data_IF_004376576687
#
_entry.id   IF_004376576687
#
_cell.length_a   1.000
_cell.length_b   1.000
_cell.length_c   1.000
_cell.angle_alpha   90.00
_cell.angle_beta   90.00
_cell.angle_gamma   90.00
#
_symmetry.space_group_name_H-M   'P 1'
#
loop_
_entity.id
_entity.type
_entity.pdbx_description
1 polymer ?
#
# COMPACT_ATOMS: atom_id res chain seq x y z
N UNK A 1 9.76 -25.75 1.21
CA UNK A 1 9.54 -23.94 1.64
C UNK A 1 10.53 -23.54 2.88
N UNK A 2 11.51 -24.53 3.82
CA UNK A 2 12.54 -24.12 4.25
C UNK A 2 13.45 -23.74 3.01
N UNK A 3 13.65 -24.04 1.81
CA UNK A 3 14.29 -23.64 1.23
C UNK A 3 14.29 -22.36 0.15
N UNK A 4 12.78 -22.50 -0.11
CA UNK A 4 12.48 -20.94 -0.61
C UNK A 4 12.26 -19.56 0.26
N UNK A 5 12.30 -20.10 1.53
CA UNK A 5 12.70 -18.94 2.86
C UNK A 5 13.90 -18.43 2.73
N UNK A 6 14.69 -19.48 2.88
CA UNK A 6 16.45 -19.27 2.68
C UNK A 6 16.95 -18.46 1.20
N UNK A 7 15.91 -18.83 0.04
CA UNK A 7 16.66 -18.02 -0.76
C UNK A 7 16.05 -16.54 -1.16
N UNK A 8 14.65 -16.26 -0.57
CA UNK A 8 13.83 -15.37 -0.63
C UNK A 8 15.05 -14.48 0.86
N UNK A 9 15.15 -14.92 1.68
CA UNK A 9 16.15 -14.18 2.66
C UNK A 9 17.81 -13.93 2.23
N UNK A 10 18.45 -14.61 1.31
CA UNK A 10 19.48 -14.20 1.12
C UNK A 10 19.13 -13.26 -0.17
N UNK A 11 18.57 -13.18 -1.00
CA UNK A 11 18.33 -12.71 -2.37
C UNK A 11 17.54 -11.28 -1.69
N UNK A 12 17.02 -11.09 -0.23
CA UNK A 12 16.24 -9.77 -0.07
C UNK A 12 17.62 -8.72 0.87
N UNK A 13 18.44 -9.66 1.19
CA UNK A 13 19.57 -9.68 2.26
C UNK A 13 20.97 -8.75 1.48
N UNK A 14 21.43 -9.26 0.29
CA UNK A 14 22.23 -9.10 -0.65
C UNK A 14 22.38 -7.52 -0.57
N UNK A 15 23.78 -6.65 -0.74
CA UNK A 15 24.27 -5.64 -0.36
C UNK A 15 23.06 -5.06 -1.49
N UNK A 16 22.51 -5.05 -2.73
CA UNK A 16 22.28 -4.46 -4.09
C UNK A 16 20.56 -4.24 -3.30
N UNK A 17 20.27 -5.56 -2.63
CA UNK A 17 18.36 -4.92 -2.46
C UNK A 17 18.46 -3.82 -0.96
N UNK A 18 19.23 -4.72 -0.44
CA UNK A 18 19.56 -4.07 0.90
C UNK A 18 19.46 -1.98 0.55
N UNK A 19 20.53 -1.82 -0.42
CA UNK A 19 20.39 -0.41 -1.10
C UNK A 19 19.61 0.16 -1.44
N UNK A 20 18.61 -0.51 -2.80
CA UNK A 20 17.38 -0.52 -3.38
C UNK A 20 16.15 -0.24 -2.28
N UNK A 21 16.11 -0.93 -0.96
CA UNK A 21 14.65 -0.79 -0.16
C UNK A 21 15.13 0.80 0.83
N UNK A 22 16.27 0.62 0.65
CA UNK A 22 17.00 2.51 1.80
C UNK A 22 16.29 3.41 0.46
N UNK A 23 16.91 3.36 -0.60
CA UNK A 23 16.37 4.35 -2.12
C UNK A 23 14.59 4.78 -1.83
N UNK A 24 14.24 3.31 -2.45
CA UNK A 24 12.99 3.59 -2.44
C UNK A 24 12.50 3.75 -1.15
N UNK A 25 12.76 3.57 0.43
CA UNK A 25 11.78 4.13 1.69
C UNK A 25 12.58 5.40 1.83
N UNK A 26 13.56 6.04 1.13
CA UNK A 26 13.69 7.71 1.31
C UNK A 26 12.90 8.53 0.40
N UNK A 27 13.44 7.80 -1.19
CA UNK A 27 12.02 8.71 -2.06
C UNK A 27 10.75 8.57 -1.96
N UNK A 28 10.38 6.99 -1.35
CA UNK A 28 8.87 7.32 -0.49
C UNK A 28 8.71 7.67 0.16
N UNK A 29 9.37 7.96 1.36
CA UNK A 29 9.37 9.22 2.73
C UNK A 29 8.87 10.21 2.07
N UNK A 30 9.73 10.88 1.16
CA UNK A 30 10.11 12.34 1.18
C UNK A 30 8.89 12.49 -0.42
N UNK A 31 8.15 11.66 -0.90
CA UNK A 31 6.81 12.37 -1.88
C UNK A 31 5.75 11.88 -1.04
N UNK A 32 5.59 11.18 -0.02
CA UNK A 32 4.57 10.51 1.22
C UNK A 32 4.44 11.82 2.12
N UNK A 33 5.39 12.56 2.34
CA UNK A 33 5.09 14.26 3.41
C UNK A 33 4.90 15.04 2.32
N UNK A 34 4.38 14.46 0.68
CA UNK A 34 3.78 15.73 -0.19
C UNK A 34 2.40 15.33 0.02
N UNK A 35 1.32 16.13 0.33
CA UNK A 35 -0.35 16.03 0.47
C UNK A 35 -0.48 16.28 -0.66
N UNK A 36 -1.26 14.83 -1.08
CA UNK A 36 -1.76 14.60 -2.09
C UNK A 36 -0.81 13.74 -3.07
N UNK A 37 0.21 13.26 -2.56
CA UNK A 37 1.30 12.75 -3.70
C UNK A 37 1.15 10.98 -3.51
N UNK A 38 1.11 10.69 -2.25
CA UNK A 38 0.92 9.04 -1.93
C UNK A 38 1.42 8.27 -2.77
N UNK A 39 1.42 7.22 -1.75
CA UNK A 39 2.19 6.24 -2.58
C UNK A 39 2.20 5.58 -3.76
N UNK A 40 0.52 5.60 -3.80
CA UNK A 40 0.17 5.01 -5.74
C UNK A 40 1.46 5.91 -6.60
N UNK A 41 1.55 7.33 -6.60
CA UNK A 41 1.94 8.39 -7.29
C UNK A 41 3.91 8.01 -7.30
N UNK A 42 4.42 7.90 -5.92
CA UNK A 42 5.53 7.44 -5.60
C UNK A 42 6.54 6.64 -6.65
N UNK A 43 5.68 5.03 -6.44
CA UNK A 43 5.69 4.16 -7.26
C UNK A 43 5.45 4.11 -8.57
N UNK A 44 4.36 4.83 -9.35
CA UNK A 44 4.57 5.13 -10.70
C UNK A 44 5.46 5.66 -10.88
N UNK A 45 6.27 6.60 -10.44
CA UNK A 45 7.44 7.41 -10.99
C UNK A 45 8.60 6.97 -10.96
N UNK A 46 8.72 5.55 -9.92
CA UNK A 46 9.78 4.96 -9.76
C UNK A 46 9.93 3.66 -10.76
N UNK A 47 8.50 3.08 -11.56
CA UNK A 47 8.14 2.25 -12.31
C UNK A 47 10.04 2.12 -13.55
N UNK A 48 9.76 3.25 -14.31
CA UNK A 48 10.62 2.89 -15.17
C UNK A 48 12.24 2.53 -14.42
N UNK A 49 12.48 3.00 -13.62
CA UNK A 49 13.72 2.82 -12.82
C UNK A 49 13.99 1.11 -12.52
N UNK A 50 12.89 0.93 -12.10
CA UNK A 50 12.58 -0.61 -11.98
C UNK A 50 13.19 -1.58 -12.96
N UNK A 51 12.86 -1.04 -14.11
CA UNK A 51 12.77 -1.93 -15.77
C UNK A 51 14.53 -2.29 -16.06
N UNK A 52 15.54 -0.96 -15.22
CA UNK A 52 16.93 -1.44 -14.85
C UNK A 52 17.64 -2.27 -14.12
N UNK A 53 16.33 -2.90 -13.46
CA UNK A 53 16.78 -4.18 -12.50
C UNK A 53 16.24 -5.51 -12.85
N UNK A 54 16.75 -6.89 -12.24
CA UNK A 54 15.80 -7.75 -11.96
C UNK A 54 14.32 -8.01 -11.52
N UNK A 55 13.69 -8.71 -11.61
CA UNK A 55 11.89 -8.29 -11.11
C UNK A 55 12.29 -8.32 -9.33
N UNK A 56 13.15 -8.73 -8.97
CA UNK A 56 13.36 -9.05 -7.44
C UNK A 56 13.38 -7.71 -7.44
N UNK A 57 14.43 -7.45 -7.55
CA UNK A 57 15.10 -5.51 -7.09
C UNK A 57 13.98 -5.27 -7.04
N UNK A 58 13.37 -4.88 -8.65
CA UNK A 58 12.27 -4.11 -8.37
C UNK A 58 11.22 -4.08 -7.67
N UNK A 59 10.85 -5.36 -7.30
CA UNK A 59 9.90 -5.28 -6.31
C UNK A 59 10.18 -4.62 -5.09
N UNK A 60 11.45 -5.49 -4.65
CA UNK A 60 11.89 -4.48 -3.36
C UNK A 60 12.38 -3.25 -3.48
N UNK A 61 12.31 -2.91 -4.41
CA UNK A 61 12.63 -1.11 -4.76
C UNK A 61 11.00 -0.24 -4.39
N UNK A 62 10.34 -0.85 -4.96
CA UNK A 62 8.74 -0.56 -5.00
C UNK A 62 7.91 -0.91 -3.43
N UNK A 63 8.44 -2.03 -2.75
CA UNK A 63 7.89 -1.89 -1.59
C UNK A 63 8.47 -0.84 -0.50
N UNK A 64 9.36 -0.80 -0.68
CA UNK A 64 10.40 0.60 -0.40
C UNK A 64 9.91 1.79 -0.35
N UNK A 65 9.39 2.15 -1.60
CA UNK A 65 8.63 3.09 -1.98
C UNK A 65 7.42 3.57 -0.78
N UNK A 66 6.82 2.25 -1.26
CA UNK A 66 5.37 2.21 -0.72
C UNK A 66 5.47 2.27 1.13
N UNK A 67 6.00 1.93 2.08
CA UNK A 67 6.12 2.12 2.86
C UNK A 67 7.16 3.15 3.59
N UNK A 68 7.98 3.81 2.92
CA UNK A 68 8.13 5.01 2.62
C UNK A 68 7.41 6.33 2.84
N UNK A 69 6.30 6.00 1.61
CA UNK A 69 5.31 6.71 1.51
C UNK A 69 4.26 7.28 2.70
N UNK A 70 3.73 5.76 3.14
CA UNK A 70 2.94 5.76 4.19
C UNK A 70 3.65 6.37 5.62
N UNK A 71 4.72 5.93 6.04
CA UNK A 71 5.62 6.83 7.11
C UNK A 71 5.65 8.60 6.70
N UNK A 72 6.37 8.76 5.38
CA UNK A 72 6.24 9.86 5.17
C UNK A 72 4.96 10.63 5.30
N UNK A 73 3.48 10.01 5.08
CA UNK A 73 2.42 10.73 5.16
C UNK A 73 2.07 10.87 7.01
N UNK A 74 2.56 9.41 7.07
CA UNK A 74 2.04 10.06 8.50
C UNK A 74 2.66 11.26 9.06
N UNK A 75 4.56 11.67 8.96
CA UNK A 75 4.97 12.49 9.24
C UNK A 75 4.57 14.12 9.03
N UNK A 76 3.53 13.84 7.84
CA UNK A 76 2.78 15.51 7.95
C UNK A 76 1.98 15.31 8.59
N UNK A 77 0.87 13.99 8.75
CA UNK A 77 -0.06 14.13 9.51
C UNK A 77 0.11 14.70 10.82
N UNK A 78 1.48 14.10 11.19
CA UNK A 78 1.85 14.70 13.04
C UNK A 78 2.35 16.08 12.90
N UNK A 79 2.90 16.43 12.10
CA UNK A 79 3.74 18.04 12.21
C UNK A 79 2.45 18.83 11.64
N UNK A 80 2.15 18.86 10.34
CA UNK A 80 1.19 19.81 9.91
C UNK A 80 -0.15 19.59 10.18
N UNK A 81 -1.13 18.62 10.63
CA UNK A 81 -2.48 18.04 10.33
C UNK A 81 -2.86 18.10 8.38
N UNK A 82 -1.96 17.82 8.19
CA UNK A 82 -2.07 17.57 6.84
C UNK A 82 -1.91 16.00 5.90
N UNK A 83 -2.61 15.18 6.38
CA UNK A 83 -2.57 13.76 5.91
C UNK A 83 -1.56 13.09 4.37
N UNK A 84 -0.94 13.03 4.50
CA UNK A 84 0.06 12.90 3.30
C UNK A 84 -0.33 12.10 2.42
N UNK A 85 -1.36 10.96 3.09
CA UNK A 85 -2.08 9.34 2.14
C UNK A 85 -3.47 9.81 3.23
N UNK A 86 -4.04 8.78 2.58
CA UNK A 86 -5.49 8.86 3.25
C UNK A 86 -5.54 8.13 4.58
N UNK A 87 -4.44 6.39 4.20
CA UNK A 87 -4.23 5.85 5.19
C UNK A 87 -3.77 6.20 6.60
N UNK A 88 -3.36 7.70 6.79
CA UNK A 88 -2.55 8.48 8.16
C UNK A 88 -3.41 9.20 8.63
N UNK A 89 -4.82 9.80 8.19
CA UNK A 89 -6.29 10.64 8.77
C UNK A 89 -5.98 10.29 9.96
N UNK A 90 -6.12 8.95 10.90
CA UNK A 90 -6.49 8.54 12.14
C UNK A 90 -5.27 9.15 12.64
N UNK A 91 -3.65 8.70 12.09
CA UNK A 91 -2.98 9.55 12.69
C UNK A 91 -2.98 11.14 13.57
N UNK A 92 -3.61 12.00 12.52
CA UNK A 92 -3.69 13.34 12.70
C UNK A 92 -4.17 13.42 14.13
N UNK A 93 -5.00 12.76 14.27
CA UNK A 93 -5.56 12.75 15.45
C UNK A 93 -5.07 13.03 16.90
N UNK A 94 -4.23 12.16 17.18
CA UNK A 94 -3.66 12.39 18.42
C UNK A 94 -2.10 12.98 17.89
N UNK A 95 -1.54 12.38 16.87
CA UNK A 95 -0.13 12.76 16.59
C UNK A 95 -0.18 14.40 16.37
N UNK A 96 -0.59 14.97 15.86
CA UNK A 96 -0.71 16.38 16.00
C UNK A 96 -0.93 17.45 17.66
N UNK A 97 -2.02 16.62 17.95
CA UNK A 97 -2.34 17.04 19.10
C UNK A 97 -0.86 17.29 20.23
N UNK A 98 -0.29 15.65 20.31
CA UNK A 98 1.18 15.51 20.99
C UNK A 98 2.40 16.57 20.19
N UNK A 99 1.91 17.17 18.86
CA UNK A 99 3.10 17.72 18.45
C UNK A 99 2.98 19.02 18.66
N UNK A 100 1.56 19.77 18.92
CA UNK A 100 0.94 21.09 19.44
C UNK A 100 1.48 21.20 20.91
N UNK A 101 1.56 20.34 21.73
CA UNK A 101 2.28 20.44 23.31
C UNK A 101 3.80 20.14 23.14
N UNK A 102 4.25 20.34 21.89
CA UNK A 102 6.06 20.37 22.11
C UNK A 102 6.38 18.80 21.97
N UNK A 103 5.43 17.69 21.94
CA UNK A 103 6.12 16.77 21.81
C UNK A 103 5.99 15.88 20.55
N UNK A 104 6.62 16.61 19.54
CA UNK A 104 6.56 16.59 18.20
C UNK A 104 7.45 14.93 17.79
N UNK A 105 8.70 15.47 18.51
CA UNK A 105 9.54 14.49 18.28
C UNK A 105 9.19 12.69 19.05
N UNK A 106 8.67 12.90 19.72
CA UNK A 106 8.32 11.80 20.73
C UNK A 106 6.68 10.91 19.80
N UNK A 107 6.05 11.81 19.46
CA UNK A 107 4.94 11.46 18.41
C UNK A 107 5.83 10.92 16.89
N UNK A 108 6.87 11.67 16.28
CA UNK A 108 7.57 10.79 15.27
C UNK A 108 8.04 9.87 15.65
N UNK A 109 8.42 9.42 17.13
CA UNK A 109 9.33 7.92 17.53
C UNK A 109 8.07 7.19 17.80
N UNK A 110 7.05 7.16 18.31
CA UNK A 110 5.70 6.26 18.46
C UNK A 110 5.48 5.72 17.18
N UNK A 111 5.43 6.47 15.89
CA UNK A 111 4.73 6.22 15.06
C UNK A 111 5.62 5.37 13.90
N UNK A 112 7.15 5.93 14.29
CA UNK A 112 8.30 5.22 13.49
C UNK A 112 8.64 3.69 13.98
N UNK A 113 8.03 3.27 15.26
CA UNK A 113 8.18 2.15 15.95
C UNK A 113 6.66 1.55 15.81
N UNK A 114 5.70 1.64 15.73
CA UNK A 114 4.45 1.23 15.39
C UNK A 114 4.50 0.97 14.28
N UNK A 115 4.93 1.73 13.17
CA UNK A 115 4.68 1.44 11.74
C UNK A 115 5.88 0.32 11.19
N UNK A 116 7.21 0.23 12.07
CA UNK A 116 8.10 -0.73 11.76
C UNK A 116 7.60 -1.81 12.62
N UNK A 117 6.98 -1.96 13.62
CA UNK A 117 6.55 -3.07 14.07
C UNK A 117 5.37 -3.74 13.40
N UNK A 118 4.73 -2.94 13.04
CA UNK A 118 3.23 -3.20 12.21
C UNK A 118 3.73 -4.26 10.79
N UNK A 119 4.28 -3.39 10.35
CA UNK A 119 5.22 -3.83 9.06
C UNK A 119 5.74 -5.49 9.24
N UNK A 120 6.62 -5.13 9.92
CA UNK A 120 7.55 -6.13 10.54
C UNK A 120 6.41 -7.37 10.91
N UNK A 121 5.76 -7.77 11.28
CA UNK A 121 4.80 -8.72 12.22
C UNK A 121 4.13 -9.42 10.89
N UNK A 122 3.59 -7.96 10.17
CA UNK A 122 2.36 -7.92 8.86
C UNK A 122 3.29 -9.19 7.87
N UNK A 123 4.45 -8.62 7.50
CA UNK A 123 5.35 -9.60 6.68
C UNK A 123 6.07 -11.12 7.08
N UNK A 124 5.82 -11.43 8.43
CA UNK A 124 5.61 -12.28 8.68
C UNK A 124 3.98 -13.04 8.64
N UNK A 125 3.36 -12.26 9.22
CA UNK A 125 2.01 -13.32 8.44
C UNK A 125 1.95 -13.47 6.69
N UNK A 126 2.21 -12.03 5.90
CA UNK A 126 2.35 -12.65 4.33
C UNK A 126 3.15 -13.93 4.24
N UNK A 127 4.60 -13.66 5.39
CA UNK A 127 4.97 -15.37 4.65
C UNK A 127 4.42 -16.45 5.08
N UNK A 128 3.41 -16.95 6.09
CA UNK A 128 3.00 -17.61 6.06
C UNK A 128 1.58 -18.05 5.51
N UNK A 129 1.02 -17.15 5.17
CA UNK A 129 -0.53 -16.88 4.27
C UNK A 129 -0.54 -17.00 3.16
N UNK A 130 0.55 -16.68 2.49
CA UNK A 130 0.52 -16.60 1.32
C UNK A 130 0.45 -17.66 0.61
N UNK A 131 1.79 -18.68 0.91
CA UNK A 131 2.28 -20.10 0.28
C UNK A 131 0.25 -20.47 0.67
N UNK A 132 -0.05 -20.38 1.83
CA UNK A 132 -1.76 -21.47 2.28
C UNK A 132 -2.77 -20.94 1.59
N UNK A 133 -2.61 -19.70 1.07
CA UNK A 133 -4.08 -19.02 0.31
C UNK A 133 -3.44 -19.58 -1.36
N UNK A 134 -2.31 -19.18 -1.40
CA UNK A 134 -1.62 -20.20 -3.17
C UNK A 134 -2.44 -21.10 -3.37
N UNK A 135 -2.38 -22.24 -2.20
CA UNK A 135 -2.84 -23.37 -2.49
C UNK A 135 -4.00 -23.81 -2.51
N UNK A 136 -4.94 -22.90 -2.17
CA UNK A 136 -6.55 -22.69 -1.85
C UNK A 136 -6.60 -22.46 -3.29
N UNK A 137 -6.16 -20.71 -3.92
CA UNK A 137 -6.82 -20.73 -4.92
C UNK A 137 -6.08 -21.50 -6.16
N UNK A 138 -5.64 -22.55 -6.28
CA UNK A 138 -5.35 -23.54 -6.87
C UNK A 138 -6.58 -24.65 -7.60
N UNK A 139 -6.93 -24.61 -6.15
CA UNK A 139 -8.57 -25.46 -6.54
C UNK A 139 -9.10 -24.96 -7.04
N UNK A 140 -9.58 -23.20 -7.26
CA UNK A 140 -10.29 -22.56 -8.08
C UNK A 140 -10.27 -22.88 -9.62
N UNK A 141 -11.49 -22.90 -10.20
CA UNK A 141 -12.45 -23.16 -11.13
C UNK A 141 -12.78 -21.81 -12.11
N UNK A 142 -12.90 -21.23 -13.07
CA UNK A 142 -12.74 -20.25 -14.21
C UNK A 142 -14.43 -19.50 -13.17
N UNK A 143 -15.43 -20.74 -12.70
CA UNK A 143 -16.49 -19.88 -11.78
C UNK A 143 -16.04 -19.07 -10.61
N UNK A 144 -15.32 -19.83 -10.20
CA UNK A 144 -14.81 -19.11 -8.75
C UNK A 144 -13.85 -17.85 -8.69
N UNK A 145 -13.25 -18.08 -9.83
CA UNK A 145 -12.59 -16.52 -10.13
C UNK A 145 -13.80 -15.52 -10.41
N UNK A 146 -14.63 -16.04 -11.42
CA UNK A 146 -15.58 -15.05 -11.73
C UNK A 146 -16.39 -14.30 -10.67
N UNK A 147 -16.78 -15.43 -9.71
CA UNK A 147 -17.26 -14.43 -8.20
C UNK A 147 -16.68 -13.87 -7.56
N UNK A 148 -15.37 -14.68 -7.29
CA UNK A 148 -14.44 -13.38 -6.62
C UNK A 148 -14.08 -12.01 -7.43
N UNK A 149 -14.00 -12.17 -8.57
CA UNK A 149 -13.97 -10.54 -9.58
C UNK A 149 -15.14 -9.52 -9.23
N UNK A 150 -16.19 -10.40 -8.75
CA UNK A 150 -17.71 -9.99 -8.28
C UNK A 150 -17.66 -9.40 -7.24
N UNK A 151 -17.05 -10.44 -6.01
CA UNK A 151 -16.85 -9.92 -4.85
C UNK A 151 -15.95 -8.73 -4.72
N UNK A 152 -14.85 -8.29 -5.20
CA UNK A 152 -13.95 -7.57 -5.39
C UNK A 152 -14.31 -6.25 -6.27
N UNK A 153 -14.87 -6.33 -7.06
CA UNK A 153 -15.22 -5.12 -8.09
C UNK A 153 -16.52 -4.73 -6.37
N UNK A 154 -17.55 -5.71 -6.28
CA UNK A 154 -18.58 -4.85 -5.12
C UNK A 154 -18.06 -4.24 -3.77
N UNK A 155 -17.29 -5.13 -3.39
CA UNK A 155 -15.82 -4.65 -2.50
C UNK A 155 -15.56 -3.36 -2.41
N UNK A 156 -14.84 -3.31 -3.83
CA UNK A 156 -13.87 -1.91 -3.68
C UNK A 156 -15.65 -0.94 -3.64
N UNK A 157 -16.07 -0.85 -4.57
CA UNK A 157 -17.65 0.30 -4.46
C UNK A 157 -18.46 0.55 -3.18
N UNK A 158 -18.47 -0.57 -2.48
CA UNK A 158 -18.96 -0.77 -0.93
C UNK A 158 -17.80 0.23 -0.20
N UNK A 159 -16.29 0.28 -0.05
CA UNK A 159 -15.73 0.66 0.68
C UNK A 159 -15.49 2.59 -0.10
N UNK A 160 -16.16 2.69 -0.84
CA UNK A 160 -16.06 4.28 -1.55
C UNK A 160 -16.76 5.07 -0.82
N UNK A 161 -16.82 6.16 -0.57
CA UNK A 161 -16.92 7.26 0.17
C UNK A 161 -18.61 7.25 0.34
N UNK A 162 -18.87 8.32 1.42
CA UNK A 162 -20.09 8.02 1.37
C UNK A 162 -21.03 8.60 0.22
N UNK A 163 -22.15 8.52 -0.56
CA UNK A 163 -22.76 9.11 -1.49
C UNK A 163 -21.94 8.77 -2.90
N UNK A 164 -20.79 8.13 -2.63
CA UNK A 164 -19.69 8.04 -3.96
C UNK A 164 -19.89 6.41 -4.37
N UNK A 165 -20.84 5.58 -4.33
CA UNK A 165 -21.16 4.67 -4.73
C UNK A 165 -21.39 4.04 -6.30
N UNK A 166 -22.08 5.06 -6.71
CA UNK A 166 -22.53 5.02 -8.21
C UNK A 166 -21.44 5.89 -8.92
N UNK A 167 -20.61 6.61 -8.25
CA UNK A 167 -19.62 6.89 -9.45
C UNK A 167 -18.21 6.09 -9.62
N UNK A 168 -18.18 5.26 -8.49
CA UNK A 168 -17.33 3.96 -8.09
C UNK A 168 -17.95 3.27 -8.76
N UNK A 169 -19.23 2.87 -9.32
CA UNK A 169 -19.60 1.34 -10.09
C UNK A 169 -19.48 1.98 -11.82
N UNK A 170 -20.04 3.43 -11.82
CA UNK A 170 -19.34 4.09 -13.19
C UNK A 170 -17.65 3.53 -13.37
N UNK A 171 -17.02 3.96 -12.88
CA UNK A 171 -15.50 3.66 -12.83
C UNK A 171 -15.05 1.92 -13.15
N UNK A 172 -15.62 1.43 -12.70
CA UNK A 172 -15.87 -0.15 -12.62
C UNK A 172 -16.41 -0.43 -14.23
N UNK A 173 -17.15 0.01 -14.48
CA UNK A 173 -17.52 -0.45 -16.10
C UNK A 173 -16.90 0.73 -17.05
N UNK A 174 -16.32 2.04 -16.76
CA UNK A 174 -15.42 2.06 -17.39
C UNK A 174 -14.13 1.50 -17.74
N UNK A 175 -13.67 0.95 -16.42
CA UNK A 175 -12.36 -0.27 -16.61
C UNK A 175 -12.56 -1.36 -17.39
N UNK A 176 -14.06 -1.81 -17.16
CA UNK A 176 -14.08 -3.15 -17.82
C UNK A 176 -14.08 -2.94 -19.43
N UNK A 177 -15.24 -1.67 -19.41
CA UNK A 177 -14.47 -0.92 -21.06
C UNK A 177 -13.39 -0.89 -21.96
N UNK A 178 -12.06 -0.34 -20.81
CA UNK A 178 -11.16 -0.02 -21.58
C UNK A 178 -10.25 -1.60 -21.79
N UNK A 179 -10.54 -2.54 -20.95
CA UNK A 179 -10.14 -3.90 -20.68
C UNK A 179 -10.36 -5.38 -21.65
N UNK A 180 -12.07 -4.43 -22.16
CA UNK A 180 -12.06 -4.87 -23.34
C UNK A 180 -11.63 -4.63 -24.83
N UNK A 181 -10.81 -3.65 -25.16
CA UNK A 181 -10.42 -3.35 -25.97
C UNK A 181 -8.88 -4.41 -26.76
N UNK A 182 -9.26 -4.72 -27.46
CA UNK A 182 -7.97 -5.39 -27.95
C UNK A 182 -8.36 -6.99 -28.27
N UNK A 183 -7.35 -7.73 -28.98
CA UNK A 183 -8.02 -8.76 -29.26
C UNK A 183 -8.81 -9.87 -28.40
N UNK A 184 -9.40 -10.72 -28.50
CA UNK A 184 -10.21 -11.62 -27.50
C UNK A 184 -8.80 -12.63 -27.62
N UNK A 185 -8.44 -13.08 -26.41
CA UNK A 185 -7.79 -14.02 -26.22
C UNK A 185 -8.84 -15.77 -26.37
N UNK A 186 -9.62 -16.17 -26.56
CA UNK A 186 -10.27 -17.26 -27.01
C UNK A 186 -10.63 -17.28 -28.22
N UNK A 187 -11.25 -16.31 -28.96
CA UNK A 187 -12.18 -16.19 -30.48
C UNK A 187 -10.86 -15.48 -31.28
N UNK A 188 -9.72 -14.88 -30.79
CA UNK A 188 -8.74 -14.01 -31.51
C UNK A 188 -9.53 -12.92 -32.38
N UNK A 189 -10.65 -12.48 -32.06
CA UNK A 189 -11.76 -11.25 -32.76
C UNK A 189 -11.41 -10.06 -31.99
N UNK A 190 -10.79 -8.83 -33.00
CA UNK A 190 -10.58 -7.53 -32.28
C UNK A 190 -11.59 -6.92 -31.78
N UNK A 191 -11.61 -6.52 -30.63
CA UNK A 191 -12.71 -5.97 -30.39
C UNK A 191 -12.42 -4.25 -29.92
N UNK A 192 -13.45 -3.52 -30.59
CA UNK A 192 -13.05 -1.45 -30.29
C UNK A 192 -11.80 -1.36 -30.87
N UNK A 193 -11.09 -1.94 -31.41
CA UNK A 193 -9.58 -1.24 -32.13
C UNK A 193 -10.19 -0.74 -33.07
N UNK A 194 -11.01 0.23 -34.12
CA UNK A 194 -11.10 0.98 -35.13
C UNK A 194 -10.19 0.82 -35.91
N UNK A 195 -9.97 -0.63 -36.63
CA UNK A 195 -9.07 -1.13 -37.28
C UNK A 195 -7.73 -0.12 -37.08
N UNK A 196 -7.22 0.34 -35.66
CA UNK A 196 -6.12 0.54 -35.17
C UNK A 196 -5.29 -0.37 -34.93
N UNK A 197 -4.24 -0.83 -35.70
CA UNK A 197 -2.86 -1.46 -34.97
C UNK A 197 -2.72 -1.43 -34.24
N UNK A 198 -1.98 0.11 -33.20
CA UNK A 198 -1.74 0.06 -32.40
C UNK A 198 -2.39 -0.56 -31.02
N UNK A 199 -4.14 -0.77 -31.51
CA UNK A 199 -4.93 -1.07 -30.20
C UNK A 199 -5.18 -2.85 -30.40
N UNK A 200 -4.46 -3.46 -31.26
CA UNK A 200 -4.44 -4.72 -31.42
C UNK A 200 -4.25 -5.48 -29.94
N UNK A 201 -3.11 -5.13 -29.49
CA UNK A 201 -2.63 -5.86 -28.39
C UNK A 201 -3.34 -4.96 -26.49
N UNK A 202 -4.61 -4.43 -27.09
CA UNK A 202 -5.23 -3.76 -26.26
C UNK A 202 -4.50 -2.39 -25.56
N UNK A 203 -5.15 -1.49 -24.47
CA UNK A 203 -4.41 -0.50 -23.67
C UNK A 203 -4.07 -1.53 -22.45
N UNK A 204 -2.73 -1.40 -22.55
CA UNK A 204 -1.41 -1.93 -21.12
C UNK A 204 -2.49 -1.19 -19.89
N UNK A 205 -2.89 -2.11 -19.32
CA UNK A 205 -2.58 -1.54 -17.43
C UNK A 205 -1.79 -0.97 -16.98
N UNK A 206 -0.60 -1.10 -16.91
CA UNK A 206 0.50 0.44 -16.82
C UNK A 206 -0.25 1.63 -16.84
N UNK A 207 -0.39 1.73 -18.44
CA UNK A 207 -0.59 3.07 -19.24
C UNK A 207 -2.25 3.82 -18.48
N UNK A 208 -2.83 2.57 -18.31
CA UNK A 208 -4.49 3.35 -17.75
C UNK A 208 -3.90 3.60 -15.93
N UNK A 209 -3.02 3.03 -15.45
CA UNK A 209 -2.80 3.33 -13.84
C UNK A 209 -1.97 4.31 -13.86
N UNK A 210 -0.88 5.24 -14.87
CA UNK A 210 0.10 5.72 -14.23
C UNK A 210 -0.90 7.38 -15.45
N UNK A 211 -1.49 6.95 -16.34
CA UNK A 211 -2.42 8.35 -16.64
C UNK A 211 -3.62 8.64 -15.84
N UNK A 212 -4.01 7.71 -14.35
CA UNK A 212 -5.06 7.81 -14.16
C UNK A 212 -4.87 8.63 -12.54
N UNK A 213 -3.82 7.77 -12.58
CA UNK A 213 -3.05 8.40 -10.66
C UNK A 213 -2.26 9.34 -11.01
N UNK A 214 -1.11 9.50 -11.62
CA UNK A 214 0.15 10.47 -12.06
C UNK A 214 -0.48 11.87 -12.55
N UNK A 215 -0.91 11.80 -13.91
CA UNK A 215 -1.30 12.60 -14.63
C UNK A 215 -2.75 13.33 -13.98
N UNK A 216 -3.38 12.90 -13.07
CA UNK A 216 -4.77 12.92 -12.24
C UNK A 216 -3.86 14.04 -11.14
N UNK A 217 -3.04 14.17 -10.51
CA UNK A 217 -2.26 14.27 -9.61
C UNK A 217 -1.79 15.50 -10.00
N UNK A 218 -0.84 15.23 -11.07
CA UNK A 218 -0.08 16.27 -11.41
C UNK A 218 -1.06 17.87 -11.84
N UNK A 219 -2.67 16.94 -12.84
CA UNK A 219 -3.18 18.00 -13.36
C UNK A 219 -3.95 19.12 -11.55
N UNK A 220 -4.08 18.46 -10.50
CA UNK A 220 -5.16 18.63 -9.46
C UNK A 220 -3.95 19.87 -8.75
N UNK A 221 -2.57 19.06 -8.51
CA UNK A 221 -1.69 20.46 -8.42
C UNK A 221 -1.40 21.78 -9.20
N UNK A 222 -1.23 21.61 -10.19
CA UNK A 222 -1.53 22.55 -11.14
C UNK A 222 -2.97 23.27 -10.70
N UNK A 223 -3.85 22.87 -10.65
CA UNK A 223 -5.73 23.74 -10.72
C UNK A 223 -5.73 24.50 -9.22
N UNK A 224 -4.65 23.66 -8.15
CA UNK A 224 -4.76 24.08 -6.63
C UNK A 224 -3.52 25.13 -6.53
N UNK A 225 -3.04 25.16 -7.66
CA UNK A 225 -1.30 25.99 -7.27
C UNK A 225 -1.48 27.30 -6.75
N UNK A 226 -2.67 28.34 -7.17
CA UNK A 226 -3.37 29.62 -6.66
C UNK A 226 -4.53 29.62 -5.40
N UNK A 227 -4.51 28.23 -4.75
CA UNK A 227 -5.42 28.03 -3.75
C UNK A 227 -4.91 28.44 -2.44
N UNK A 228 -5.24 29.72 -2.20
CA UNK A 228 -4.76 30.37 -0.86
C UNK A 228 -4.82 29.31 0.62
N UNK A 229 -5.95 28.69 0.57
CA UNK A 229 -6.90 27.30 1.45
C UNK A 229 -5.72 26.06 1.47
N UNK A 230 -4.82 26.02 0.23
CA UNK A 230 -3.82 25.23 -0.09
C UNK A 230 -2.81 24.92 1.22
N UNK A 231 -2.24 26.43 1.22
CA UNK A 231 -0.90 26.53 1.82
C UNK A 231 -1.44 26.21 3.50
N UNK A 232 -1.26 24.97 3.41
CA UNK A 232 -0.77 24.28 4.87
C UNK A 232 -0.86 25.85 6.08
N UNK A 233 -0.99 26.10 7.20
CA UNK A 233 -0.92 26.83 8.14
C UNK A 233 0.26 25.73 8.47
N UNK A 234 1.27 26.93 8.84
CA UNK A 234 3.21 26.46 8.69
C UNK A 234 2.54 26.60 10.84
N UNK A 235 2.51 25.82 11.34
CA UNK A 235 2.88 25.50 12.88
C UNK A 235 4.43 25.34 12.92
N UNK A 236 4.69 27.04 13.52
CA UNK A 236 6.20 27.21 13.70
C UNK A 236 6.02 26.17 14.82
N UNK A 237 6.84 24.73 14.34
CA UNK A 237 7.73 23.74 15.11
C UNK A 237 8.55 24.12 15.50
N UNK A 238 8.78 25.62 16.75
CA UNK A 238 10.15 26.03 17.38
C UNK A 238 11.08 24.57 17.46
N UNK A 239 10.59 23.73 18.22
CA UNK A 239 11.71 22.35 18.47
C UNK A 239 10.62 21.38 18.15
N UNK A 240 11.71 19.90 18.06
CA UNK A 240 11.13 18.70 18.35
C UNK A 240 10.49 18.21 19.11
N UNK A 241 11.13 18.76 20.16
CA UNK A 241 11.58 17.91 21.61
C UNK A 241 11.81 16.38 21.47
N UNK A 242 11.63 15.86 22.87
CA UNK A 242 12.20 14.82 22.92
C UNK A 242 12.10 13.21 21.92
N UNK A 243 12.63 12.72 21.43
CA UNK A 243 12.84 11.14 20.97
C UNK A 243 11.70 10.46 21.71
N UNK A 244 12.51 10.62 23.01
CA UNK A 244 12.49 9.66 24.30
C UNK A 244 10.85 8.99 24.29
N UNK A 245 10.39 7.45 24.36
CA UNK A 245 9.97 6.55 24.79
C UNK A 245 9.96 6.23 25.85
N UNK A 246 8.97 6.33 27.35
CA UNK A 246 8.91 5.96 28.19
C UNK A 246 8.95 4.74 28.38
N UNK A 247 9.02 3.91 30.00
CA UNK A 247 8.53 2.61 29.79
C UNK A 247 6.95 2.26 29.93
N UNK A 248 6.23 3.32 30.79
CA UNK A 248 4.81 3.41 30.74
C UNK A 248 4.54 3.35 29.22
N UNK A 249 4.88 4.25 28.57
CA UNK A 249 4.30 4.51 26.37
C UNK A 249 4.51 3.41 26.11
N UNK A 250 6.04 2.60 26.39
CA UNK A 250 6.53 1.30 25.58
C UNK A 250 5.11 0.07 25.74
N UNK A 251 4.84 0.07 27.64
CA UNK A 251 3.86 -0.84 27.79
C UNK A 251 2.72 -1.07 27.23
N UNK A 252 2.14 0.91 26.92
CA UNK A 252 1.15 0.82 25.78
C UNK A 252 1.14 0.18 24.55
N UNK A 253 2.54 0.79 23.78
CA UNK A 253 2.80 0.02 22.58
C UNK A 253 3.15 -1.34 22.43
N UNK A 254 3.19 -2.46 23.15
CA UNK A 254 3.49 -3.62 23.14
C UNK A 254 2.04 -4.42 23.48
N UNK A 255 1.07 -3.63 23.98
CA UNK A 255 0.02 -4.33 23.65
C UNK A 255 -1.14 -4.45 22.33
N UNK A 256 -0.77 -2.44 22.12
CA UNK A 256 -1.34 -1.98 20.97
C UNK A 256 -0.90 -2.30 19.59
N UNK A 257 0.50 -2.65 19.50
CA UNK A 257 1.25 -3.25 17.99
C UNK A 257 0.35 -4.87 17.80
N UNK A 258 0.23 -5.48 18.64
CA UNK A 258 0.05 -6.85 18.38
C UNK A 258 -1.47 -6.83 17.47
N UNK A 259 -2.07 -6.23 18.48
CA UNK A 259 -3.65 -6.21 17.78
C UNK A 259 -4.00 -5.55 16.56
N UNK A 260 -2.95 -4.36 16.62
CA UNK A 260 -3.74 -3.51 15.18
C UNK A 260 -2.93 -4.40 14.36
N UNK A 261 -1.95 -4.81 14.14
CA UNK A 261 -0.96 -5.47 13.01
C UNK A 261 -2.05 -6.73 12.55
N UNK A 262 -2.60 -7.42 13.68
CA UNK A 262 -3.47 -8.65 12.77
C UNK A 262 -4.83 -7.84 12.29
N UNK A 263 -5.20 -6.41 12.34
CA UNK A 263 -6.43 -5.90 12.21
C UNK A 263 -5.68 -5.51 10.57
N UNK A 264 -5.20 -4.66 10.80
CA UNK A 264 -4.47 -4.09 9.68
C UNK A 264 -4.33 -5.08 8.57
N UNK A 265 -3.26 -6.30 8.88
CA UNK A 265 -2.85 -6.86 8.01
C UNK A 265 -4.30 -8.19 7.39
N UNK A 266 -5.53 -8.32 8.47
CA UNK A 266 -6.86 -8.53 7.73
C UNK A 266 -7.64 -8.22 7.07
N UNK A 267 -7.97 -6.79 7.36
CA UNK A 267 -8.08 -5.75 6.60
C UNK A 267 -7.75 -5.37 5.02
N UNK A 268 -6.09 -5.18 5.43
CA UNK A 268 -5.50 -5.43 3.87
C UNK A 268 -5.26 -6.30 2.69
N UNK A 269 -5.79 -7.51 3.40
CA UNK A 269 -6.07 -9.13 2.14
C UNK A 269 -7.36 -8.77 1.69
N UNK A 270 -8.49 -7.36 2.12
CA UNK A 270 -9.86 -7.53 1.71
C UNK A 270 -9.31 -6.66 0.41
N UNK A 271 -9.79 -6.50 -0.95
CA UNK A 271 -9.75 -5.66 -1.82
C UNK A 271 -10.48 -4.48 -2.02
N UNK A 272 -9.45 -3.40 -1.90
CA UNK A 272 -10.35 -2.03 -1.73
C UNK A 272 -10.26 -1.34 -0.25
N UNK A 273 -10.28 -2.60 0.45
CA UNK A 273 -10.55 -1.61 1.84
C UNK A 273 -8.97 -1.29 2.19
N UNK A 274 -7.98 -1.75 2.00
CA UNK A 274 -6.20 -0.84 2.01
C UNK A 274 -6.52 -0.18 3.61
N UNK A 275 -4.96 0.48 3.57
CA UNK A 275 -4.83 1.18 4.92
C UNK A 275 -5.58 1.88 5.38
N UNK A 276 -6.48 2.86 4.68
CA UNK A 276 -7.57 3.79 5.28
C UNK A 276 -8.28 3.38 6.10
N UNK A 277 -8.77 2.13 6.07
CA UNK A 277 -10.29 1.27 6.40
C UNK A 277 -9.27 0.89 7.93
N UNK A 278 -8.30 0.22 7.54
CA UNK A 278 -7.25 -0.77 8.57
C UNK A 278 -6.86 0.52 9.64
N UNK A 279 -6.61 1.52 9.17
CA UNK A 279 -5.83 2.72 10.84
C UNK A 279 -7.62 3.17 11.02
N UNK A 280 -8.77 3.75 10.67
CA UNK A 280 -9.87 3.96 11.23
C UNK A 280 -9.85 2.61 12.23
N UNK A 281 -10.32 1.96 11.79
CA UNK A 281 -10.87 0.41 12.15
C UNK A 281 -9.87 0.11 13.93
N UNK A 282 -8.54 -0.08 13.55
CA UNK A 282 -7.87 0.02 14.70
C UNK A 282 -7.62 0.91 15.77
N UNK A 283 -7.78 2.41 15.45
CA UNK A 283 -8.41 3.55 16.16
C UNK A 283 -9.28 3.19 16.86
N UNK A 284 -10.69 2.97 16.53
CA UNK A 284 -11.56 3.07 17.22
C UNK A 284 -11.84 1.20 17.77
N UNK A 285 -10.87 0.57 17.77
CA UNK A 285 -10.93 -1.10 18.36
C UNK A 285 -10.25 -0.37 19.70
N UNK A 286 -9.13 0.07 19.34
CA UNK A 286 -8.25 0.14 20.55
C UNK A 286 -8.95 1.31 21.26
N UNK A 287 -9.86 2.50 21.03
CA UNK A 287 -9.98 3.15 21.98
C UNK A 287 -11.50 2.45 23.01
N UNK A 288 -12.03 1.34 22.38
CA UNK A 288 -12.92 0.72 22.83
C UNK A 288 -12.20 -0.78 24.12
N UNK A 289 -11.17 -0.97 24.00
CA UNK A 289 -10.07 -2.31 24.41
C UNK A 289 -9.59 -0.99 25.12
N UNK A 290 -8.97 0.19 25.63
CA UNK A 290 -8.46 0.63 26.53
C UNK A 290 -9.64 1.23 27.68
N UNK A 291 -8.90 1.31 28.85
CA UNK A 291 -9.41 1.92 29.76
C UNK A 291 -10.68 3.32 29.71
N UNK A 292 -11.59 3.42 30.77
CA UNK A 292 -11.79 4.63 30.12
C UNK A 292 -11.32 6.23 30.64
N UNK A 293 -10.02 5.87 31.74
CA UNK A 293 -8.87 7.10 31.88
C UNK A 293 -8.36 7.00 30.19
N UNK A 294 -8.01 6.19 30.00
CA UNK A 294 -7.12 5.83 28.90
C UNK A 294 -7.91 6.77 27.47
N UNK A 295 -9.08 6.35 27.31
CA UNK A 295 -10.35 6.19 26.51
C UNK A 295 -10.39 8.34 26.19
N UNK A 296 -10.61 8.64 27.44
CA UNK A 296 -10.32 10.47 27.57
C UNK A 296 -9.29 10.87 26.62
N UNK A 297 -8.23 10.66 26.57
CA UNK A 297 -6.89 10.81 25.99
C UNK A 297 -6.97 10.64 24.32
N UNK A 298 -7.64 9.54 24.08
CA UNK A 298 -8.33 10.30 22.52
C UNK A 298 -8.13 11.26 22.16
N UNK A 299 -7.52 11.59 20.61
CA UNK A 299 -7.95 12.86 20.08
C UNK A 299 -7.13 14.10 20.96
N UNK A 300 -6.49 13.93 21.96
CA UNK A 300 -5.81 14.73 22.27
C UNK A 300 -4.68 14.44 23.13
N UNK A 301 -3.64 13.31 22.39
CA UNK A 301 -2.42 12.96 22.04
C UNK A 301 -2.18 11.60 22.74
N UNK A 302 -2.94 10.64 22.70
CA UNK A 302 -3.05 9.03 23.00
C UNK A 302 -1.71 8.49 22.41
N UNK A 303 -1.20 8.06 23.51
CA UNK A 303 0.10 6.91 22.78
C UNK A 303 -0.51 5.73 21.94
N UNK A 304 -1.72 5.02 22.62
CA UNK A 304 -2.73 3.89 21.79
C UNK A 304 -3.28 4.86 20.64
N UNK A 305 -3.72 5.95 20.88
CA UNK A 305 -4.48 6.16 19.45
C UNK A 305 -3.38 6.64 18.50
N UNK A 306 -2.23 6.90 18.90
CA UNK A 306 -1.00 7.11 18.17
C UNK A 306 -0.28 5.62 17.10
N UNK A 307 -0.29 4.47 18.39
CA UNK A 307 0.45 3.58 17.66
C UNK A 307 -0.63 2.80 17.18
N UNK A 308 -1.64 2.42 17.07
CA UNK A 308 -3.08 1.64 16.73
C UNK A 308 -2.63 1.84 15.28
N UNK A 309 -3.01 3.29 14.82
CA UNK A 309 -3.73 3.05 13.20
C UNK A 309 -1.89 3.03 12.07
N UNK A 310 -1.38 3.80 13.36
CA UNK A 310 0.22 3.39 12.61
C UNK A 310 0.70 1.97 12.03
N UNK A 311 0.33 1.14 13.14
CA UNK A 311 0.69 -0.43 13.16
C UNK A 311 -0.54 -0.46 12.02
N UNK A 312 -1.52 -0.51 11.83
CA UNK A 312 -2.66 -0.87 11.20
C UNK A 312 -2.04 -0.63 9.60
N UNK A 313 -1.88 0.75 9.31
CA UNK A 313 -1.77 0.95 7.79
C UNK A 313 -0.75 0.85 7.48
N UNK A 314 0.16 0.27 8.27
CA UNK A 314 1.46 -0.57 7.41
C UNK A 314 1.79 -1.85 7.50
N UNK A 315 0.75 -2.48 8.28
CA UNK A 315 0.38 -3.97 8.30
C UNK A 315 -0.52 -4.36 7.19
N UNK A 316 -1.50 -3.10 6.98
CA UNK A 316 -2.53 -3.40 5.53
C UNK A 316 -1.65 -3.42 4.56
N UNK A 317 -0.78 -2.93 4.53
CA UNK A 317 -0.06 -2.74 3.06
C UNK A 317 0.71 -4.29 2.70
N UNK A 318 1.57 -4.59 3.57
CA UNK A 318 1.59 -6.30 3.50
C UNK A 318 0.60 -7.02 3.21
N UNK A 319 -0.58 -6.81 4.11
CA UNK A 319 -1.87 -7.53 3.49
C UNK A 319 -2.28 -7.29 2.31
N UNK A 320 -2.36 -6.59 1.53
CA UNK A 320 -2.75 -5.94 0.32
C UNK A 320 -1.64 -7.15 -0.36
N UNK A 321 -0.53 -7.15 -0.60
CA UNK A 321 0.17 -8.27 -1.30
C UNK A 321 -0.38 -9.62 -1.47
N UNK A 322 -0.85 -9.75 -0.29
CA UNK A 322 -1.64 -11.39 0.17
C UNK A 322 -2.25 -11.55 -1.69
N UNK A 323 -3.42 -11.09 -1.67
CA UNK A 323 -4.16 -11.24 -2.63
C UNK A 323 -3.79 -10.59 -4.45
N UNK A 324 -2.71 -9.65 -4.42
CA UNK A 324 -1.85 -9.43 -5.46
C UNK A 324 -1.10 -10.85 -5.98
N UNK A 325 -0.10 -10.84 -4.93
CA UNK A 325 0.83 -12.09 -5.43
C UNK A 325 0.11 -13.47 -5.64
N UNK A 326 -0.94 -13.92 -4.71
CA UNK A 326 -1.24 -14.97 -4.76
C UNK A 326 -2.68 -15.24 -5.70
N UNK A 327 -3.43 -14.06 -5.97
CA UNK A 327 -4.80 -14.39 -6.93
C UNK A 327 -4.35 -13.12 -8.06
N UNK A 328 -3.32 -12.12 -8.14
CA UNK A 328 -3.17 -11.49 -8.91
C UNK A 328 -4.21 -10.17 -9.19
N UNK A 329 -4.82 -10.28 -7.86
CA UNK A 329 -5.99 -9.23 -7.45
C UNK A 329 -5.16 -7.98 -6.75
N UNK A 330 -5.50 -6.70 -6.81
CA UNK A 330 -4.88 -5.97 -6.01
C UNK A 330 -5.89 -5.45 -4.68
N UNK A 331 -4.82 -5.57 -4.06
CA UNK A 331 -5.62 -5.11 -2.64
C UNK A 331 -5.96 -3.67 -2.29
N UNK A 332 -5.03 -2.88 -2.89
CA UNK A 332 -5.05 -1.67 -3.09
C UNK A 332 -4.89 -0.74 -4.25
N UNK A 333 -5.35 0.46 -4.16
CA UNK A 333 -4.42 0.93 -5.37
C UNK A 333 -2.98 1.17 -5.45
N UNK A 334 -2.52 1.48 -4.58
CA UNK A 334 -1.15 1.20 -4.61
C UNK A 334 -0.83 -0.22 -5.34
N UNK A 335 -1.22 -1.46 -5.07
CA UNK A 335 -0.85 -2.85 -5.40
C UNK A 335 -1.29 -3.05 -6.67
N UNK A 336 -2.08 -2.15 -7.01
CA UNK A 336 -2.72 -2.50 -8.50
C UNK A 336 -1.45 -1.67 -9.37
N UNK A 337 -1.09 -0.78 -8.57
CA UNK A 337 0.47 -0.09 -9.68
C UNK A 337 1.15 -0.76 -9.81
N UNK A 338 1.73 -1.45 -8.51
CA UNK A 338 2.53 -2.67 -8.51
C UNK A 338 2.60 -4.12 -9.28
N UNK A 339 1.07 -4.22 -8.93
CA UNK A 339 1.08 -5.47 -10.17
C UNK A 339 0.96 -5.05 -11.72
N UNK A 340 0.84 -3.67 -12.57
CA UNK A 340 1.21 -3.26 -13.54
C UNK A 340 2.46 -3.63 -13.86
N UNK A 341 3.64 -3.00 -12.39
CA UNK A 341 5.07 -3.72 -13.12
C UNK A 341 5.26 -4.49 -13.35
N UNK A 342 4.45 -6.09 -12.25
CA UNK A 342 4.85 -7.17 -12.77
C UNK A 342 4.46 -7.69 -13.91
N UNK A 343 3.34 -7.33 -14.53
CA UNK A 343 2.80 -7.77 -15.68
C UNK A 343 4.09 -7.12 -16.90
N UNK A 344 4.92 -5.74 -16.41
CA UNK A 344 5.88 -5.28 -17.23
C UNK A 344 6.91 -6.13 -17.41
N UNK A 345 6.92 -6.82 -16.24
CA UNK A 345 8.63 -7.62 -16.07
C UNK A 345 8.55 -8.92 -16.47
N UNK A 346 6.79 -9.01 -17.84
CA UNK A 346 6.79 -10.73 -17.91
C UNK A 346 6.08 -11.40 -16.36
N UNK A 347 6.19 -10.93 -15.52
CA UNK A 347 5.70 -11.37 -14.56
C UNK A 347 3.90 -11.89 -14.39
N UNK A 348 3.05 -12.72 -14.30
CA UNK A 348 2.22 -12.88 -13.88
C UNK A 348 1.94 -13.49 -12.37
N UNK A 349 1.05 -12.59 -11.76
CA UNK A 349 1.16 -12.87 -10.43
C UNK A 349 -0.36 -13.51 -10.01
N UNK A 350 -0.27 -14.60 -9.27
CA UNK A 350 -1.06 -15.86 -8.60
C UNK A 350 -0.92 -16.58 -8.47
N UNK A 351 -1.87 -17.83 -8.22
CA UNK A 351 -1.39 -19.02 -7.58
C UNK A 351 -0.01 -19.86 -8.29
N UNK A 352 0.36 -19.52 -9.44
CA UNK A 352 1.60 -20.37 -10.23
C UNK A 352 2.99 -19.62 -10.01
N UNK A 353 2.40 -18.56 -9.19
CA UNK A 353 3.51 -17.51 -8.62
C UNK A 353 4.99 -19.00 -7.56
N UNK A 354 3.69 -19.12 -7.20
CA UNK A 354 4.13 -20.15 -6.07
C UNK A 354 4.67 -21.41 -6.49
N UNK A 355 4.13 -22.14 -7.16
CA UNK A 355 4.44 -23.61 -7.52
C UNK A 355 5.78 -23.01 -8.59
N UNK A 356 5.66 -22.14 -9.56
CA UNK A 356 6.39 -21.98 -10.82
C UNK A 356 7.79 -21.43 -10.77
N UNK A 357 8.18 -20.48 -9.65
CA UNK A 357 9.29 -19.57 -9.03
C UNK A 357 10.79 -20.25 -8.99
N UNK A 358 10.53 -21.66 -8.93
CA UNK A 358 11.76 -21.98 -8.73
C UNK A 358 12.94 -22.13 -10.33
N UNK A 359 11.85 -22.27 -11.02
CA UNK A 359 12.20 -22.64 -12.58
C UNK A 359 12.24 -21.22 -13.19
N UNK A 360 11.42 -20.07 -13.32
CA UNK A 360 11.35 -18.87 -13.99
C UNK A 360 12.45 -17.58 -13.53
N UNK A 361 12.75 -17.57 -12.25
CA UNK A 361 13.79 -16.59 -11.74
C UNK A 361 14.99 -17.13 -11.69
N UNK A 362 15.09 -18.02 -12.60
CA UNK A 362 16.90 -19.27 -12.75
C UNK A 362 16.98 -18.87 -14.24
N UNK A 363 15.94 -19.08 -14.58
CA UNK A 363 15.79 -19.09 -16.52
C UNK A 363 16.17 -18.16 -17.71
N UNK A 364 16.66 -17.14 -16.80
CA UNK A 364 17.12 -15.53 -17.91
C UNK A 364 18.64 -15.93 -17.98
N UNK A 365 19.13 -16.40 -17.30
CA UNK A 365 20.69 -16.83 -17.18
C UNK A 365 21.06 -17.82 -18.31
N UNK A 366 20.38 -18.53 -18.88
CA UNK A 366 20.39 -19.87 -19.98
C UNK A 366 20.41 -19.52 -21.22
N UNK A 367 19.73 -18.53 -21.84
CA UNK A 367 19.67 -18.33 -23.29
C UNK A 367 20.38 -17.02 -24.00
N UNK A 368 21.92 -17.15 -23.09
CA UNK A 368 23.01 -16.52 -23.84
C UNK A 368 23.98 -17.30 -24.19
N UNK A 369 24.06 -18.63 -25.28
CA UNK A 369 24.67 -18.95 -25.92
C UNK A 369 24.39 -19.00 -27.46
#
# INVERSE_FOLDING_TARGET
MTEGILIGLTTALSFQNIFMVMIGCFFGTIIGMLPGLGPMTAIALMIPITYGFDPATGLILMAGVYYGAVFGGSTSSILLNAPGVPGTVATSFDGYPMAQKGKAGKALAIAAWSSFAGGTLSAIYLLFMAPSLSKVSLSFRSPDYFALMILGLTAIAAFSSKGQFLKAMMMVVLGLMLASVGQDSLSDITRFTFDNMNLTDGISFVLVVMSTFAMSEALTIILKRNDPTAAAKQVSLTELGSIRINKEERGKMYRTIPRSSVIGFLIGVLPGAGATIASFLAYGMERNLVKDEEKEKFGKGSVNGLSAPETANNAACSGSFVPMLTLGIPGSGTTAVMLGALLGFGIQPGPRLYTVSYTHLTLPTISSV
#
